data_IF_550045717615
#
_entry.id   IF_550045717615
#
_cell.length_a   1.000
_cell.length_b   1.000
_cell.length_c   1.000
_cell.angle_alpha   90.00
_cell.angle_beta   90.00
_cell.angle_gamma   90.00
#
_symmetry.space_group_name_H-M   'P 1'
#
loop_
_entity.id
_entity.type
_entity.pdbx_description
1 polymer ?
#
# COMPACT_ATOMS: atom_id res chain seq x y z
N UNK A 1 -26.47 -27.16 -24.27
CA UNK A 1 -26.61 -26.15 -24.18
C UNK A 1 -25.11 -26.35 -23.33
N UNK A 2 -24.32 -25.00 -24.09
CA UNK A 2 -23.08 -24.67 -23.60
C UNK A 2 -23.00 -23.11 -23.12
N UNK A 3 -22.06 -23.30 -22.38
CA UNK A 3 -21.26 -21.74 -21.92
C UNK A 3 -20.18 -21.65 -21.81
N UNK A 4 -20.04 -19.94 -22.57
CA UNK A 4 -18.60 -19.88 -22.58
C UNK A 4 -18.20 -18.03 -22.29
N UNK A 5 -16.94 -18.01 -22.11
CA UNK A 5 -16.61 -16.72 -21.82
C UNK A 5 -15.21 -16.13 -22.45
N UNK A 6 -15.28 -14.84 -23.56
CA UNK A 6 -13.68 -14.39 -23.58
C UNK A 6 -13.87 -12.66 -22.93
N UNK A 7 -12.54 -13.14 -23.16
CA UNK A 7 -11.80 -11.48 -22.96
C UNK A 7 -11.53 -10.73 -24.07
N UNK A 8 -11.74 -9.67 -24.01
CA UNK A 8 -10.65 -8.96 -24.99
C UNK A 8 -9.73 -8.49 -24.88
N UNK A 9 -8.91 -8.90 -23.51
CA UNK A 9 -7.77 -8.81 -23.16
C UNK A 9 -7.04 -9.96 -22.54
N UNK A 10 -6.87 -11.08 -22.94
CA UNK A 10 -6.09 -12.26 -22.54
C UNK A 10 -4.80 -11.63 -22.18
N UNK A 11 -4.32 -10.66 -22.03
CA UNK A 11 -2.73 -10.65 -21.17
C UNK A 11 -3.57 -10.69 -19.75
N UNK A 12 -4.21 -10.00 -19.07
CA UNK A 12 -4.79 -9.83 -17.71
C UNK A 12 -5.64 -10.31 -17.58
N UNK A 13 -6.95 -11.08 -18.43
CA UNK A 13 -8.15 -12.11 -18.16
C UNK A 13 -7.92 -12.72 -19.41
N UNK A 14 -7.12 -14.16 -19.09
CA UNK A 14 -6.84 -15.49 -20.12
C UNK A 14 -8.68 -16.08 -19.97
N UNK A 15 -9.13 -16.22 -21.37
CA UNK A 15 -10.16 -17.05 -21.50
C UNK A 15 -10.10 -18.39 -20.79
N UNK A 16 -8.95 -19.28 -20.67
CA UNK A 16 -8.54 -20.30 -19.73
C UNK A 16 -8.42 -20.71 -18.46
N UNK A 17 -8.81 -19.11 -17.60
CA UNK A 17 -8.85 -19.11 -16.58
C UNK A 17 -10.04 -19.40 -15.93
N UNK A 18 -11.41 -19.07 -16.84
CA UNK A 18 -12.62 -18.66 -16.73
C UNK A 18 -13.25 -20.21 -16.27
N UNK A 19 -13.49 -20.52 -14.95
CA UNK A 19 -14.24 -21.72 -14.04
C UNK A 19 -15.34 -21.30 -14.52
N UNK A 20 -16.72 -22.01 -14.82
CA UNK A 20 -18.22 -21.54 -14.39
C UNK A 20 -18.13 -22.77 -13.14
N UNK A 21 -19.48 -22.34 -12.80
CA UNK A 21 -20.23 -23.03 -11.71
C UNK A 21 -21.33 -23.06 -11.61
N UNK A 22 -22.24 -24.00 -10.59
CA UNK A 22 -23.21 -23.93 -10.39
C UNK A 22 -24.63 -24.14 -11.72
N UNK A 23 -25.98 -24.11 -11.53
CA UNK A 23 -26.61 -25.53 -12.61
C UNK A 23 -27.97 -24.79 -13.06
N UNK A 24 -28.99 -24.72 -13.71
CA UNK A 24 -30.11 -24.24 -14.32
C UNK A 24 -30.24 -22.52 -14.76
N UNK A 25 -30.83 -21.96 -13.91
CA UNK A 25 -30.71 -20.64 -14.15
C UNK A 25 -29.67 -19.83 -13.13
N UNK A 26 -29.29 -20.61 -12.23
CA UNK A 26 -28.17 -19.97 -11.22
C UNK A 26 -27.04 -20.59 -11.65
N UNK A 27 -26.32 -19.95 -12.09
CA UNK A 27 -24.56 -20.03 -12.45
C UNK A 27 -23.22 -18.93 -11.97
N UNK A 28 -22.82 -19.64 -11.89
CA UNK A 28 -21.38 -18.73 -11.37
C UNK A 28 -20.20 -18.47 -12.46
N UNK A 29 -19.20 -17.67 -12.34
CA UNK A 29 -18.12 -17.31 -12.83
C UNK A 29 -16.85 -16.97 -12.16
N UNK A 30 -16.16 -17.74 -11.69
CA UNK A 30 -14.69 -17.30 -11.37
C UNK A 30 -13.89 -17.11 -12.42
N UNK A 31 -13.06 -15.42 -12.03
CA UNK A 31 -12.14 -14.91 -13.28
C UNK A 31 -10.76 -14.88 -11.95
N UNK A 32 -9.88 -15.39 -12.61
CA UNK A 32 -8.44 -15.58 -11.83
C UNK A 32 -7.92 -14.51 -12.89
N UNK A 33 -7.16 -12.96 -12.24
CA UNK A 33 -6.52 -11.99 -13.54
C UNK A 33 -5.29 -13.11 -13.33
N UNK A 34 -4.00 -12.87 -14.49
CA UNK A 34 -3.01 -12.84 -14.71
C UNK A 34 -2.32 -12.06 -13.44
N UNK A 35 -1.51 -13.24 -12.49
CA UNK A 35 -0.32 -12.44 -11.61
C UNK A 35 0.22 -11.19 -11.93
N UNK A 36 0.33 -10.04 -10.77
CA UNK A 36 0.89 -9.28 -11.38
C UNK A 36 0.41 -8.19 -12.54
N UNK A 37 -0.78 -8.28 -12.97
CA UNK A 37 -1.47 -7.71 -13.78
C UNK A 37 -2.45 -6.56 -13.85
N UNK A 38 -2.85 -5.35 -13.78
CA UNK A 38 -3.73 -4.40 -13.40
C UNK A 38 -4.33 -3.87 -14.89
N UNK A 39 -5.56 -3.47 -14.96
CA UNK A 39 -6.00 -2.91 -16.49
C UNK A 39 -7.71 -3.31 -16.41
N UNK A 40 -8.04 -3.11 -17.21
CA UNK A 40 -9.93 -3.44 -17.66
C UNK A 40 -9.62 -4.17 -18.91
N UNK A 41 -11.05 -5.14 -18.40
CA UNK A 41 -11.19 -6.26 -19.55
C UNK A 41 -12.82 -6.25 -19.53
N UNK A 42 -13.20 -6.14 -20.92
CA UNK A 42 -14.69 -7.13 -21.18
C UNK A 42 -14.35 -7.91 -21.16
N UNK A 43 -15.47 -9.10 -20.45
CA UNK A 43 -15.92 -10.38 -20.50
C UNK A 43 -17.38 -10.47 -21.45
N UNK A 44 -17.10 -10.93 -22.18
CA UNK A 44 -18.30 -11.41 -23.08
C UNK A 44 -18.62 -12.98 -22.58
N UNK A 45 -19.88 -12.78 -22.20
CA UNK A 45 -20.53 -14.00 -21.74
C UNK A 45 -21.46 -14.80 -23.39
N UNK A 46 -21.69 -15.65 -23.87
CA UNK A 46 -21.97 -17.00 -24.32
C UNK A 46 -22.87 -18.15 -24.48
N UNK A 47 -23.79 -17.81 -24.04
CA UNK A 47 -25.23 -19.32 -23.86
C UNK A 47 -25.29 -19.64 -25.36
N UNK A 48 -25.19 -20.96 -25.78
CA UNK A 48 -25.80 -21.55 -27.19
C UNK A 48 -26.82 -22.67 -26.78
N UNK A 49 -27.52 -23.24 -27.36
CA UNK A 49 -28.87 -24.20 -27.49
C UNK A 49 -27.81 -24.95 -28.78
N UNK A 50 -28.70 -26.26 -28.47
CA UNK A 50 -28.24 -27.26 -29.24
C UNK A 50 -28.95 -27.15 -30.27
N UNK A 51 -29.05 -25.70 -30.78
CA UNK A 51 -30.07 -25.56 -32.45
C UNK A 51 -28.82 -24.42 -32.71
N UNK A 52 -28.06 -24.25 -32.01
CA UNK A 52 -26.93 -23.18 -32.52
C UNK A 52 -27.16 -21.70 -32.26
N UNK A 53 -28.46 -21.51 -31.64
CA UNK A 53 -28.95 -20.37 -31.22
C UNK A 53 -28.27 -19.25 -29.88
N UNK A 54 -28.04 -18.50 -29.90
CA UNK A 54 -27.24 -18.04 -29.11
C UNK A 54 -27.53 -16.76 -28.29
N UNK A 55 -27.36 -16.15 -27.20
CA UNK A 55 -27.70 -15.21 -26.09
C UNK A 55 -26.04 -15.05 -25.95
N UNK A 56 -26.05 -13.73 -25.60
CA UNK A 56 -24.65 -13.41 -25.27
C UNK A 56 -24.71 -11.69 -24.30
N UNK A 57 -23.96 -11.40 -23.54
CA UNK A 57 -24.27 -10.85 -22.20
C UNK A 57 -22.44 -10.13 -22.39
N UNK A 58 -22.34 -9.20 -21.78
CA UNK A 58 -20.84 -8.25 -21.58
C UNK A 58 -21.19 -7.50 -20.28
N UNK A 59 -19.69 -7.75 -19.32
CA UNK A 59 -19.41 -6.90 -18.71
C UNK A 59 -18.38 -6.48 -18.39
N UNK A 60 -18.24 -5.04 -17.79
CA UNK A 60 -16.57 -4.61 -17.69
C UNK A 60 -16.16 -5.20 -16.26
N UNK A 61 -14.90 -6.24 -16.19
CA UNK A 61 -13.73 -6.50 -14.96
C UNK A 61 -12.57 -5.14 -15.28
N UNK A 62 -12.56 -4.64 -14.16
CA UNK A 62 -11.40 -3.91 -13.93
C UNK A 62 -10.78 -4.45 -12.59
N UNK A 63 -9.15 -4.90 -13.08
CA UNK A 63 -7.85 -5.49 -12.14
C UNK A 63 -7.99 -3.82 -11.76
N UNK A 64 -7.55 -3.49 -10.64
CA UNK A 64 -6.67 -3.00 -9.53
C UNK A 64 -5.63 -3.20 -9.37
N UNK A 65 -4.87 -2.56 -9.21
CA UNK A 65 -3.40 -2.84 -8.28
C UNK A 65 -4.21 -2.74 -6.30
N UNK A 66 -4.09 -3.87 -5.81
CA UNK A 66 -4.32 -3.68 -4.22
C UNK A 66 -3.84 -2.85 -4.01
N UNK A 67 -4.53 -1.88 -3.02
CA UNK A 67 -4.10 -0.50 -2.49
C UNK A 67 -2.52 -0.94 -1.50
N UNK A 68 -1.49 -0.07 -1.68
CA UNK A 68 -0.53 -0.42 -1.43
C UNK A 68 -0.43 -1.24 -0.11
N UNK A 69 -0.44 -2.15 -0.18
CA UNK A 69 -0.62 -2.49 1.56
C UNK A 69 0.99 -2.22 2.33
N UNK A 70 0.47 -1.37 3.20
CA UNK A 70 1.75 -0.93 4.39
C UNK A 70 2.35 -1.80 5.01
N UNK A 71 4.19 -1.69 3.80
CA UNK A 71 4.73 -2.67 4.31
C UNK A 71 4.98 -3.79 3.34
N UNK A 72 4.77 -3.72 1.71
CA UNK A 72 4.42 -4.52 0.68
C UNK A 72 5.23 -3.72 -0.04
N UNK A 73 6.63 -3.72 -0.09
CA UNK A 73 7.73 -3.54 -0.84
C UNK A 73 7.57 -3.73 -2.14
N UNK A 74 7.38 -5.27 -2.96
CA UNK A 74 7.21 -5.84 -3.85
C UNK A 74 6.36 -5.69 -4.75
N UNK A 75 4.92 -5.43 -4.09
CA UNK A 75 3.52 -5.69 -4.72
C UNK A 75 2.69 -7.18 -5.02
N UNK A 76 3.88 -7.85 -4.19
CA UNK A 76 3.04 -9.22 -4.12
C UNK A 76 1.38 -9.37 -2.70
N UNK A 77 1.36 -8.21 -2.64
CA UNK A 77 -0.07 -8.68 -1.64
C UNK A 77 0.42 -9.32 -0.25
N UNK A 78 1.49 -9.14 0.63
CA UNK A 78 2.01 -9.65 1.65
C UNK A 78 2.85 -8.40 2.54
N UNK A 79 2.95 -8.09 3.45
CA UNK A 79 3.56 -7.27 4.47
C UNK A 79 5.20 -7.78 4.44
N UNK A 80 6.27 -6.89 4.29
CA UNK A 80 7.68 -7.61 3.80
C UNK A 80 8.04 -6.73 5.03
N UNK A 81 9.52 -6.82 5.37
CA UNK A 81 10.37 -6.25 6.36
C UNK A 81 11.52 -5.19 6.14
N UNK A 82 11.55 -4.26 6.80
CA UNK A 82 12.85 -3.50 6.49
C UNK A 82 13.32 -3.30 7.43
N UNK A 83 14.21 -3.40 7.72
CA UNK A 83 15.89 -3.01 8.48
C UNK A 83 16.81 -1.85 7.92
N UNK A 84 16.14 -1.48 9.06
CA UNK A 84 17.59 -0.19 9.39
C UNK A 84 18.43 -0.79 10.04
N UNK A 85 20.23 -0.66 9.83
CA UNK A 85 20.85 -0.23 10.90
C UNK A 85 21.71 0.95 10.98
N UNK A 86 22.28 0.81 12.00
CA UNK A 86 23.01 2.34 12.43
C UNK A 86 23.59 3.24 11.87
N UNK A 87 24.38 2.37 10.84
CA UNK A 87 24.82 2.97 9.46
C UNK A 87 24.21 4.00 8.29
N UNK A 88 22.94 3.44 8.36
CA UNK A 88 21.59 3.85 7.79
C UNK A 88 21.07 3.27 6.52
N UNK A 89 22.08 2.08 6.29
CA UNK A 89 21.87 1.36 5.16
C UNK A 89 20.03 0.36 5.61
N UNK A 90 19.63 -0.06 4.63
CA UNK A 90 18.29 -0.23 4.36
C UNK A 90 18.35 -1.37 3.70
N UNK A 91 17.69 -3.02 4.41
CA UNK A 91 17.33 -3.92 3.62
C UNK A 91 15.89 -4.05 3.59
N UNK A 92 15.60 -4.44 2.77
CA UNK A 92 14.35 -6.03 2.73
C UNK A 92 14.26 -7.07 2.64
N UNK A 93 13.21 -7.50 3.73
CA UNK A 93 12.81 -9.17 3.74
C UNK A 93 11.85 -9.12 2.96
N UNK A 94 11.86 -9.24 1.17
CA UNK A 94 10.51 -10.02 1.09
C UNK A 94 9.72 -11.33 1.30
N UNK A 95 8.81 -11.20 2.27
CA UNK A 95 7.81 -11.99 2.46
C UNK A 95 6.80 -12.83 1.94
N UNK A 96 7.68 -14.02 1.46
CA UNK A 96 6.39 -15.27 0.92
C UNK A 96 6.06 -16.04 1.54
N UNK A 97 4.74 -16.92 1.15
CA UNK A 97 3.81 -18.24 2.26
C UNK A 97 4.58 -18.76 2.26
N UNK A 98 6.28 -19.75 1.91
CA UNK A 98 6.48 -20.57 2.21
C UNK A 98 8.17 -20.05 2.40
N UNK A 99 8.72 -18.95 2.02
CA UNK A 99 10.31 -19.11 2.12
C UNK A 99 10.60 -18.06 2.64
N UNK A 100 11.56 -17.17 3.37
CA UNK A 100 11.99 -15.71 3.49
C UNK A 100 13.25 -15.48 1.96
N UNK A 101 12.73 -14.80 0.81
CA UNK A 101 12.90 -14.80 -0.52
C UNK A 101 14.23 -13.59 0.06
N UNK A 102 15.63 -13.91 0.12
CA UNK A 102 16.28 -12.39 -0.14
C UNK A 102 16.79 -11.12 0.61
N UNK A 103 17.80 -11.01 1.28
CA UNK A 103 17.94 -10.02 1.49
C UNK A 103 18.32 -8.60 0.24
N UNK A 104 17.49 -7.70 0.39
CA UNK A 104 17.42 -7.24 -0.55
C UNK A 104 18.06 -5.56 -0.41
N UNK A 105 18.62 -4.93 -0.79
CA UNK A 105 18.98 -3.56 0.19
C UNK A 105 18.23 -2.78 -1.30
N UNK A 106 17.86 -1.34 -0.45
CA UNK A 106 17.17 -0.18 -0.83
C UNK A 106 18.36 0.06 -2.01
N UNK A 107 18.18 1.11 -3.02
CA UNK A 107 18.42 1.54 -3.92
C UNK A 107 18.89 3.22 -4.19
N UNK A 108 19.33 3.85 -3.56
CA UNK A 108 20.90 3.73 -2.80
C UNK A 108 20.73 2.90 -1.62
N UNK A 109 21.71 1.98 -1.35
CA UNK A 109 21.84 1.43 -0.05
C UNK A 109 22.08 2.38 1.24
N UNK A 110 22.94 3.66 0.62
CA UNK A 110 23.25 4.52 1.85
C UNK A 110 22.79 5.76 1.35
N UNK A 111 22.29 6.60 2.54
CA UNK A 111 21.87 8.02 2.58
C UNK A 111 22.92 8.21 2.96
N UNK A 112 23.58 9.54 2.80
CA UNK A 112 24.84 10.18 3.10
C UNK A 112 24.87 10.57 4.44
N UNK A 113 23.60 10.99 4.94
CA UNK A 113 22.63 11.63 6.31
C UNK A 113 22.31 10.21 7.24
N UNK A 114 23.15 10.70 8.48
CA UNK A 114 22.92 9.48 9.09
C UNK A 114 21.89 9.68 10.55
N UNK A 115 21.53 11.04 10.70
CA UNK A 115 20.99 11.69 11.54
C UNK A 115 19.06 11.11 11.41
N UNK A 116 18.61 10.15 11.00
CA UNK A 116 17.22 9.87 10.42
C UNK A 116 16.84 8.42 10.88
N UNK A 117 15.83 8.26 11.06
CA UNK A 117 15.20 6.83 11.41
C UNK A 117 14.00 6.81 10.65
N UNK A 118 13.54 5.73 9.77
CA UNK A 118 12.85 5.41 9.13
C UNK A 118 11.19 5.03 10.48
N UNK A 119 10.29 5.69 10.15
CA UNK A 119 9.34 5.91 11.38
C UNK A 119 7.91 5.02 11.03
N UNK A 120 7.48 4.96 9.75
CA UNK A 120 6.33 4.50 8.96
C UNK A 120 6.86 4.37 7.70
N UNK A 121 5.99 3.45 6.81
CA UNK A 121 5.67 3.53 5.50
C UNK A 121 4.05 3.78 4.75
N UNK A 122 3.82 3.87 3.49
CA UNK A 122 2.88 4.59 2.84
C UNK A 122 3.15 4.76 1.79
N UNK A 123 2.02 4.74 0.53
CA UNK A 123 1.73 5.31 -0.36
C UNK A 123 1.57 7.02 -0.05
N UNK A 124 2.52 7.54 -0.35
CA UNK A 124 2.78 9.17 0.03
C UNK A 124 2.51 9.78 -1.31
N UNK A 125 2.88 9.70 -2.40
CA UNK A 125 2.64 10.01 -3.63
C UNK A 125 1.48 9.60 -4.27
N UNK A 126 0.78 8.73 -3.58
CA UNK A 126 -0.30 8.13 -4.64
C UNK A 126 -0.29 7.25 -6.01
N UNK A 127 1.18 6.66 -5.90
CA UNK A 127 1.48 6.01 -7.28
C UNK A 127 1.53 5.08 -7.05
N UNK A 128 0.85 3.92 -5.91
CA UNK A 128 1.04 2.65 -5.96
C UNK A 128 2.14 1.71 -5.20
N UNK A 129 3.09 2.79 -4.63
CA UNK A 129 4.44 2.21 -4.38
C UNK A 129 4.23 2.32 -2.59
N UNK A 130 4.68 1.84 -2.21
CA UNK A 130 5.16 1.75 -1.07
C UNK A 130 6.38 3.26 -0.33
N UNK A 131 5.87 4.06 -0.29
CA UNK A 131 6.86 4.90 0.15
C UNK A 131 7.80 4.84 1.69
N UNK A 132 8.76 5.68 2.28
CA UNK A 132 9.20 5.33 3.65
C UNK A 132 8.85 6.99 4.37
N UNK A 133 8.13 7.13 5.59
CA UNK A 133 8.56 7.97 6.19
C UNK A 133 9.79 8.28 7.24
N UNK A 134 10.55 9.16 7.53
CA UNK A 134 11.74 9.60 7.64
C UNK A 134 11.30 10.63 9.25
N UNK A 135 12.11 10.79 10.07
CA UNK A 135 12.10 11.98 11.20
C UNK A 135 13.53 11.55 11.40
N UNK A 136 14.17 12.75 11.43
CA UNK A 136 15.39 13.25 11.92
C UNK A 136 15.65 13.65 13.34
N UNK A 137 16.92 13.39 14.07
CA UNK A 137 16.66 14.01 15.80
C UNK A 137 16.37 15.18 16.73
N UNK A 138 16.19 15.92 15.61
CA UNK A 138 15.45 17.65 15.71
C UNK A 138 14.08 17.77 15.21
N UNK A 139 13.34 16.80 14.85
CA UNK A 139 12.21 16.59 14.34
C UNK A 139 11.23 16.95 13.01
N UNK A 140 12.65 17.31 12.02
CA UNK A 140 12.49 17.15 11.17
C UNK A 140 11.80 16.26 10.41
N UNK A 141 11.28 16.07 9.36
CA UNK A 141 10.37 14.99 8.20
C UNK A 141 10.82 15.11 7.11
N UNK A 142 11.12 13.88 6.46
CA UNK A 142 11.05 13.44 4.90
C UNK A 142 10.12 12.19 4.72
N UNK A 143 10.14 12.37 3.47
CA UNK A 143 9.76 10.82 2.52
C UNK A 143 10.57 10.41 1.51
N UNK A 144 10.73 9.49 1.44
CA UNK A 144 11.34 8.95 0.61
C UNK A 144 10.12 8.05 -0.70
N UNK A 145 10.61 8.67 -1.77
CA UNK A 145 9.55 7.55 -3.10
C UNK A 145 10.06 6.75 -3.55
N UNK A 146 9.42 5.50 -3.43
CA UNK A 146 10.19 4.44 -4.02
C UNK A 146 9.09 4.14 -5.05
N UNK A 147 10.16 3.58 -5.53
CA UNK A 147 9.61 1.95 -7.26
C UNK A 147 9.91 0.84 -6.64
N UNK A 148 8.75 0.10 -5.92
CA UNK A 148 9.60 -1.41 -5.81
C UNK A 148 11.08 -0.90 -4.59
N UNK A 149 11.96 -1.20 -4.70
CA UNK A 149 13.01 -1.16 -4.11
C UNK A 149 14.13 -0.07 -4.39
N UNK A 150 13.93 0.53 -5.44
CA UNK A 150 14.73 1.91 -5.95
C UNK A 150 13.90 3.40 -5.41
N UNK A 151 14.71 4.22 -4.65
CA UNK A 151 14.45 5.64 -4.58
C UNK A 151 14.71 6.44 -5.99
N UNK A 152 13.09 7.13 -6.47
CA UNK A 152 12.94 8.03 -7.82
C UNK A 152 13.09 9.26 -6.59
N UNK A 153 12.45 9.60 -5.34
CA UNK A 153 12.66 11.30 -4.81
C UNK A 153 12.62 11.17 -3.44
N UNK A 154 12.56 12.53 -3.33
CA UNK A 154 12.43 12.84 -1.61
C UNK A 154 11.38 13.50 -1.52
N UNK A 155 10.47 13.77 -1.11
CA UNK A 155 9.21 14.94 -0.34
C UNK A 155 10.08 15.23 0.91
N UNK A 156 9.47 16.52 0.57
CA UNK A 156 9.77 17.34 2.07
C UNK A 156 8.30 17.24 2.81
N UNK A 157 7.44 16.90 3.55
CA UNK A 157 6.00 17.39 4.60
C UNK A 157 6.39 19.28 4.34
N UNK A 158 5.10 19.65 4.67
CA UNK A 158 4.52 20.67 4.50
C UNK A 158 3.58 20.56 5.84
N UNK A 159 3.96 21.54 6.88
CA UNK A 159 5.41 21.82 7.78
C UNK A 159 6.29 20.31 7.75
N UNK A 160 7.79 21.19 7.56
CA UNK A 160 8.93 20.03 7.15
C UNK A 160 8.86 19.48 8.89
N UNK A 161 8.92 20.28 9.99
CA UNK A 161 8.81 19.54 11.27
C UNK A 161 7.65 20.17 11.84
N UNK A 162 7.54 19.39 13.19
CA UNK A 162 6.45 19.63 14.27
C UNK A 162 6.75 20.87 14.81
N UNK A 163 7.78 21.56 15.01
CA UNK A 163 8.22 22.81 15.35
C UNK A 163 8.58 22.67 17.25
N UNK A 164 8.54 21.00 17.64
CA UNK A 164 9.40 20.56 18.73
C UNK A 164 9.51 19.54 18.40
N UNK A 165 10.91 18.91 18.73
CA UNK A 165 11.76 17.72 18.69
C UNK A 165 11.21 16.83 19.51
N UNK A 166 10.79 17.00 20.10
CA UNK A 166 10.09 15.91 21.32
C UNK A 166 9.04 15.10 20.84
N UNK A 167 8.10 15.88 20.06
CA UNK A 167 7.28 15.34 18.77
C UNK A 167 7.63 13.99 18.06
N UNK A 168 7.66 12.98 18.31
CA UNK A 168 7.96 11.98 17.39
C UNK A 168 6.74 10.97 16.54
N UNK A 169 6.84 10.90 15.49
CA UNK A 169 6.35 9.97 14.87
C UNK A 169 6.00 8.60 14.56
N UNK A 170 5.20 8.17 15.51
CA UNK A 170 4.77 6.53 15.99
C UNK A 170 4.22 5.79 15.03
N UNK A 171 3.34 6.45 13.97
CA UNK A 171 3.05 5.40 13.01
C UNK A 171 2.39 6.22 12.01
N UNK A 172 1.78 5.74 10.79
CA UNK A 172 1.31 6.26 9.53
C UNK A 172 0.11 5.28 9.01
N UNK A 173 -0.89 5.51 8.60
CA UNK A 173 -2.10 5.52 8.06
C UNK A 173 -3.27 6.37 7.65
N UNK A 174 -4.05 5.69 6.94
CA UNK A 174 -5.21 6.59 6.35
C UNK A 174 -6.30 6.77 7.35
N UNK A 175 -6.48 7.79 8.63
CA UNK A 175 -6.65 7.80 9.55
C UNK A 175 -8.48 8.49 8.99
N UNK A 176 -8.96 9.05 8.37
CA UNK A 176 -10.02 9.59 7.71
C UNK A 176 -10.44 9.29 6.76
N UNK A 177 -10.00 7.81 6.01
CA UNK A 177 -10.45 7.47 4.96
C UNK A 177 -10.59 7.77 3.71
N UNK A 178 -9.46 8.70 3.48
CA UNK A 178 -9.52 9.69 2.39
C UNK A 178 -8.94 9.04 1.02
N UNK A 179 -8.15 7.99 1.70
CA UNK A 179 -7.11 7.90 0.74
C UNK A 179 -5.87 8.06 0.68
N UNK A 180 -4.81 8.82 1.65
CA UNK A 180 -4.03 9.24 2.14
C UNK A 180 -3.46 8.74 2.97
N UNK A 181 -1.80 8.71 3.53
CA UNK A 181 -1.82 8.45 4.25
C UNK A 181 -1.28 9.39 5.42
N UNK A 182 -1.77 9.63 6.36
CA UNK A 182 -1.61 10.47 7.61
C UNK A 182 -0.43 9.79 8.61
N UNK A 183 0.02 10.79 9.90
CA UNK A 183 0.96 10.88 10.53
C UNK A 183 0.47 10.60 11.49
N UNK A 184 0.77 9.60 12.65
CA UNK A 184 0.30 9.92 14.03
C UNK A 184 1.56 10.15 14.96
N UNK A 185 1.28 11.58 15.59
CA UNK A 185 2.66 12.00 16.26
C UNK A 185 2.19 11.45 17.99
N UNK A 186 3.37 11.29 18.72
CA UNK A 186 2.94 10.90 20.32
C UNK A 186 4.28 12.08 20.75
N UNK A 187 4.15 12.54 21.54
CA UNK A 187 4.75 13.75 22.59
C UNK A 187 6.06 12.93 23.41
N UNK A 188 7.08 13.09 23.18
CA UNK A 188 7.75 11.59 24.59
C UNK A 188 7.55 12.14 25.99
N UNK A 189 7.47 13.37 26.16
CA UNK A 189 7.74 13.89 27.93
C UNK A 189 6.24 13.67 28.37
N UNK A 190 5.34 13.95 27.27
CA UNK A 190 4.00 14.62 27.94
C UNK A 190 2.56 13.19 27.41
N UNK A 191 3.27 12.24 26.57
CA UNK A 191 2.49 11.35 25.94
C UNK A 191 0.79 11.65 25.32
N UNK A 192 1.29 12.91 25.33
CA UNK A 192 0.18 13.34 24.10
C UNK A 192 -0.25 12.82 22.84
N UNK A 193 -1.36 12.88 21.88
CA UNK A 193 -1.30 12.20 20.74
C UNK A 193 -1.96 13.15 19.91
N UNK A 194 -0.91 12.94 18.83
CA UNK A 194 -1.79 13.82 17.45
C UNK A 194 -2.20 13.38 16.09
N UNK A 195 -2.94 13.78 15.44
CA UNK A 195 -2.65 13.38 13.86
C UNK A 195 -2.44 14.63 13.09
N UNK A 196 -2.13 14.10 11.78
CA UNK A 196 -1.87 15.17 10.94
C UNK A 196 -2.51 14.57 9.85
N UNK A 197 -3.75 14.66 9.35
CA UNK A 197 -4.29 14.31 8.20
C UNK A 197 -3.68 14.87 7.08
N UNK A 198 -3.11 14.33 5.76
CA UNK A 198 -2.41 14.86 5.10
C UNK A 198 -3.22 14.71 3.67
N UNK A 199 -2.58 15.66 2.80
CA UNK A 199 -3.31 15.41 1.25
C UNK A 199 -1.78 14.97 0.37
N UNK A 200 -1.66 13.64 0.20
CA UNK A 200 -0.08 13.33 -0.14
C UNK A 200 0.96 13.91 1.07
N UNK A 201 1.60 14.70 0.85
CA UNK A 201 2.67 15.34 2.26
C UNK A 201 2.42 16.77 2.61
N UNK A 202 1.26 17.06 2.02
CA UNK A 202 0.81 18.83 2.67
C UNK A 202 0.04 18.40 4.06
N UNK A 203 -0.04 19.08 5.38
CA UNK A 203 -0.61 19.10 6.12
C UNK A 203 -2.23 19.78 5.93
N UNK A 204 -2.94 19.17 6.19
CA UNK A 204 -4.46 19.88 6.00
C UNK A 204 -5.24 20.41 7.26
N UNK A 205 -5.68 19.34 8.17
CA UNK A 205 -5.55 19.73 9.42
C UNK A 205 -4.72 18.37 10.20
N UNK A 206 -4.71 19.38 11.85
CA UNK A 206 -4.31 18.76 12.85
C UNK A 206 -4.98 18.13 13.54
N UNK A 207 -5.64 17.06 14.49
CA UNK A 207 -6.77 16.33 15.18
C UNK A 207 -5.41 16.48 16.77
N UNK A 208 -5.46 16.46 18.13
CA UNK A 208 -5.24 16.23 19.58
C UNK A 208 -6.31 15.21 20.10
N UNK A 209 -6.20 13.68 19.83
CA UNK A 209 -6.76 12.75 19.93
C UNK A 209 -7.58 12.80 21.56
N UNK A 210 -8.87 12.14 21.56
CA UNK A 210 -9.47 12.20 22.62
C UNK A 210 -10.15 10.91 23.48
N UNK A 211 -9.15 10.27 24.39
CA UNK A 211 -8.56 10.87 25.10
C UNK A 211 -6.97 11.11 24.86
N UNK A 212 -6.75 12.18 25.00
CA UNK A 212 -5.38 12.87 24.76
C UNK A 212 -3.87 12.12 25.07
N UNK A 213 -4.00 11.29 26.13
CA UNK A 213 -3.11 10.45 26.41
C UNK A 213 -3.40 9.31 27.23
N UNK A 214 -3.15 8.24 27.31
CA UNK A 214 -2.92 7.06 27.87
C UNK A 214 -2.00 7.15 29.06
N UNK A 215 -1.38 8.11 29.17
CA UNK A 215 -0.44 8.51 30.33
C UNK A 215 0.95 8.43 29.68
N UNK A 216 1.93 9.17 30.87
CA UNK A 216 3.36 9.63 30.56
C UNK A 216 4.11 8.45 30.41
N UNK A 217 3.75 7.41 30.82
CA UNK A 217 4.63 5.80 30.93
C UNK A 217 4.24 5.37 29.44
N UNK A 218 3.19 5.16 28.79
CA UNK A 218 2.90 4.80 27.72
C UNK A 218 3.29 5.00 26.24
N UNK A 219 3.53 4.20 25.52
CA UNK A 219 3.87 4.39 23.98
C UNK A 219 3.34 3.60 23.00
N UNK A 220 3.13 4.22 21.96
CA UNK A 220 2.60 3.53 20.72
C UNK A 220 3.78 2.72 20.55
N UNK A 221 3.39 1.30 20.27
CA UNK A 221 3.77 0.31 19.56
C UNK A 221 3.11 -0.32 18.23
N UNK A 222 1.97 -0.12 18.11
CA UNK A 222 1.27 -0.70 16.69
C UNK A 222 0.21 0.56 16.45
N UNK A 223 0.09 1.08 15.37
CA UNK A 223 -1.97 1.16 14.71
C UNK A 223 -2.22 0.07 15.13
#
# INVERSE_FOLDING_TARGET
>A
MTVSATSDNPALLRDSSFVFGGDGADRTLVITPATDQVGGARITLSVMDSEGRAATASFQVRVEDAPAQKGDFNGDGLPDLIFQDADGFLAAWLVNLQTMKAVEFLVPSNVGDRDFLIVGSGDFNADGYVDLALQFSDGALAVWYLQGKKLIGVGIPHPAETGDAEWRLVATADWDSDGNTDFLFQHRTEGTLAVWYLHGIRLTRTEFLTPHRPGGTWRVVSP
#
